data_IF_440194869801
#
_entry.id   IF_440194869801
#
_cell.length_a   1.000
_cell.length_b   1.000
_cell.length_c   1.000
_cell.angle_alpha   90.00
_cell.angle_beta   90.00
_cell.angle_gamma   90.00
#
_symmetry.space_group_name_H-M   'P 1'
#
loop_
_entity.id
_entity.type
_entity.pdbx_description
1 polymer ?
#
# COMPACT_ATOMS: atom_id res chain seq x y z
N UNK A 1 47.46 19.61 -25.54
CA UNK A 1 47.62 18.31 -25.44
C UNK A 1 46.59 17.80 -25.52
N UNK A 2 46.07 16.69 -25.56
CA UNK A 2 45.67 15.12 -25.71
C UNK A 2 45.34 14.56 -24.61
N UNK A 3 44.15 14.10 -24.38
CA UNK A 3 43.69 13.07 -23.55
C UNK A 3 42.11 12.32 -24.25
N UNK A 4 42.31 11.53 -25.41
CA UNK A 4 41.89 10.71 -25.13
C UNK A 4 40.96 10.02 -24.55
N UNK A 5 40.22 9.65 -24.72
CA UNK A 5 39.72 8.10 -24.82
C UNK A 5 39.41 6.93 -23.23
N UNK A 6 38.91 7.23 -22.59
CA UNK A 6 38.67 5.58 -22.16
C UNK A 6 36.65 5.60 -22.70
N UNK A 7 36.50 4.81 -24.24
CA UNK A 7 35.80 4.35 -24.17
C UNK A 7 35.45 2.45 -23.39
N UNK A 8 34.67 2.71 -22.34
CA UNK A 8 34.53 1.32 -21.72
C UNK A 8 33.65 0.64 -22.44
N UNK A 9 33.32 -0.51 -23.01
CA UNK A 9 33.17 -1.72 -23.79
C UNK A 9 31.67 -1.85 -23.12
N UNK A 10 30.61 -1.95 -23.83
CA UNK A 10 29.31 -2.16 -23.29
C UNK A 10 29.41 -3.24 -22.34
N UNK A 11 28.74 -2.89 -21.32
CA UNK A 11 27.85 -3.23 -20.36
C UNK A 11 26.56 -2.54 -20.49
N UNK A 12 25.97 -3.01 -21.52
CA UNK A 12 24.21 -2.42 -21.63
C UNK A 12 23.76 -3.28 -20.24
N UNK A 13 23.20 -2.29 -19.78
CA UNK A 13 22.79 -2.26 -18.61
C UNK A 13 20.87 -2.91 -19.01
N UNK A 14 20.87 -3.56 -20.03
CA UNK A 14 19.30 -3.68 -20.67
C UNK A 14 18.52 -5.06 -20.02
N UNK A 15 19.36 -5.83 -19.08
CA UNK A 15 19.25 -7.51 -18.57
C UNK A 15 18.58 -7.48 -17.63
N UNK A 16 18.30 -6.72 -16.69
CA UNK A 16 17.41 -7.04 -15.68
C UNK A 16 15.89 -6.53 -15.39
N UNK A 17 15.53 -6.02 -17.26
CA UNK A 17 13.81 -6.00 -16.82
C UNK A 17 13.10 -6.69 -15.86
N UNK A 18 13.38 -7.78 -15.89
CA UNK A 18 12.15 -8.44 -15.33
C UNK A 18 12.54 -9.38 -14.36
N UNK A 19 12.78 -8.93 -13.04
CA UNK A 19 13.27 -10.41 -11.48
C UNK A 19 11.60 -10.03 -10.95
N UNK A 20 11.49 -11.46 -12.01
CA UNK A 20 10.31 -12.30 -10.95
C UNK A 20 10.68 -13.00 -10.17
N UNK A 21 10.21 -12.65 -8.45
CA UNK A 21 10.62 -13.64 -7.46
C UNK A 21 9.13 -14.10 -6.78
N UNK A 22 9.04 -15.42 -6.58
CA UNK A 22 7.68 -15.98 -5.98
C UNK A 22 8.33 -16.88 -4.74
N UNK A 23 7.74 -15.80 -3.16
CA UNK A 23 7.84 -15.94 -2.18
C UNK A 23 6.83 -16.74 -1.35
N UNK A 24 6.58 -18.15 -0.81
CA UNK A 24 5.48 -18.69 -0.46
C UNK A 24 5.84 -18.72 0.75
N UNK A 25 5.37 -18.02 2.16
CA UNK A 25 5.57 -17.86 3.63
C UNK A 25 3.83 -18.32 4.14
N UNK A 26 4.44 -18.74 5.39
CA UNK A 26 3.43 -19.10 6.76
C UNK A 26 2.88 -17.90 7.11
N UNK A 27 1.46 -18.32 7.33
CA UNK A 27 0.29 -16.77 7.51
C UNK A 27 0.74 -15.80 8.49
N UNK A 28 1.76 -16.44 9.72
CA UNK A 28 2.53 -16.14 10.79
C UNK A 28 3.23 -15.30 11.03
N UNK A 29 3.88 -15.16 9.23
CA UNK A 29 5.36 -14.54 9.28
C UNK A 29 5.20 -13.13 9.32
N UNK A 30 6.09 -12.35 9.38
CA UNK A 30 6.43 -11.10 9.31
C UNK A 30 7.01 -10.99 8.09
N UNK A 31 6.86 -9.93 7.26
CA UNK A 31 7.53 -9.67 5.67
C UNK A 31 7.43 -7.95 5.55
N UNK A 32 8.76 -8.02 5.26
CA UNK A 32 9.54 -6.22 4.71
C UNK A 32 9.72 -6.55 2.87
N UNK A 33 9.35 -5.94 2.23
CA UNK A 33 9.73 -5.77 1.03
C UNK A 33 9.93 -4.13 0.55
N UNK A 34 11.53 -4.05 0.00
CA UNK A 34 12.02 -2.87 -0.27
C UNK A 34 12.29 -3.26 -1.95
N UNK A 35 11.62 -2.21 -2.92
CA UNK A 35 11.98 -2.55 -4.01
C UNK A 35 12.07 -1.15 -4.42
N UNK A 36 12.74 -0.51 -5.88
CA UNK A 36 12.76 1.17 -6.23
C UNK A 36 12.04 0.97 -7.18
N UNK A 37 12.05 -0.36 -8.61
CA UNK A 37 10.97 -0.32 -9.58
C UNK A 37 10.25 -1.98 -9.37
N UNK A 38 9.57 -2.07 -9.64
CA UNK A 38 8.61 -3.51 -9.68
C UNK A 38 7.67 -2.98 -8.87
N UNK A 39 6.01 -4.13 -9.11
CA UNK A 39 5.29 -4.29 -8.65
C UNK A 39 4.87 -5.41 -7.57
N UNK A 40 4.52 -5.06 -6.79
CA UNK A 40 4.16 -5.88 -5.32
C UNK A 40 2.91 -6.43 -5.48
N UNK A 41 3.24 -7.94 -5.38
CA UNK A 41 1.35 -8.22 -5.22
C UNK A 41 1.43 -9.45 -3.61
N UNK A 42 0.65 -9.54 -3.27
CA UNK A 42 0.69 -10.12 -2.02
C UNK A 42 -0.75 -10.55 -1.74
N UNK A 43 -0.79 -11.83 -1.96
CA UNK A 43 -1.87 -12.37 -1.80
C UNK A 43 -2.38 -13.21 -0.52
N UNK A 44 -1.72 -13.70 0.15
CA UNK A 44 -1.66 -14.41 2.01
C UNK A 44 -2.05 -13.67 3.02
N UNK A 45 -3.09 -13.79 3.65
CA UNK A 45 -2.88 -12.92 5.01
C UNK A 45 -1.91 -13.63 6.11
N UNK A 46 -0.73 -12.68 6.09
CA UNK A 46 0.60 -12.32 6.82
C UNK A 46 0.58 -12.04 8.71
N UNK A 47 0.81 -12.04 9.39
CA UNK A 47 1.12 -11.36 10.25
C UNK A 47 1.29 -10.06 10.30
N UNK A 48 2.03 -9.64 9.91
CA UNK A 48 2.67 -8.48 9.51
C UNK A 48 3.14 -7.79 8.25
N UNK A 49 3.06 -6.79 7.39
CA UNK A 49 3.47 -6.61 6.45
C UNK A 49 3.82 -5.01 6.28
N UNK A 50 5.00 -4.66 6.17
CA UNK A 50 6.04 -3.62 5.80
C UNK A 50 6.72 -3.27 4.28
N UNK A 51 5.36 -2.68 3.37
CA UNK A 51 6.35 -2.45 2.02
C UNK A 51 6.86 -1.07 1.80
N UNK A 52 8.01 -1.32 0.84
CA UNK A 52 9.00 0.35 0.46
C UNK A 52 9.28 -0.08 -0.67
N UNK A 53 8.29 1.36 -1.66
CA UNK A 53 8.70 1.37 -3.16
C UNK A 53 9.07 2.62 -3.75
N UNK A 54 9.93 2.96 -4.66
CA UNK A 54 10.07 4.09 -5.25
C UNK A 54 8.79 4.22 -6.20
N UNK A 55 9.01 3.51 -6.89
CA UNK A 55 8.00 3.24 -8.21
C UNK A 55 7.78 1.88 -8.34
N UNK A 56 6.15 1.62 -8.83
CA UNK A 56 5.51 0.48 -9.15
C UNK A 56 4.38 0.66 -7.67
N UNK A 57 3.62 -0.29 -8.71
CA UNK A 57 1.91 -0.61 -7.81
C UNK A 57 1.64 -1.91 -6.82
N UNK A 58 1.35 -1.13 -5.92
CA UNK A 58 1.01 -2.28 -4.50
C UNK A 58 -0.21 -2.50 -4.69
N UNK A 59 -0.56 -4.25 -4.23
CA UNK A 59 -2.02 -4.91 -4.45
C UNK A 59 -1.98 -6.05 -3.24
N UNK A 60 -2.37 -5.69 -2.09
CA UNK A 60 -2.96 -6.53 -1.14
C UNK A 60 -4.46 -7.10 -1.29
N UNK A 61 -4.22 -8.01 -1.71
CA UNK A 61 -5.26 -9.01 -1.86
C UNK A 61 -5.84 -9.36 -0.60
N UNK A 62 -5.39 -9.48 0.28
CA UNK A 62 -6.10 -10.30 1.80
C UNK A 62 -5.09 -9.17 2.97
N UNK A 63 -5.83 -8.53 3.62
CA UNK A 63 -4.98 -7.54 5.02
C UNK A 63 -4.12 -8.72 5.78
N UNK A 64 -3.12 -8.23 6.31
CA UNK A 64 -2.55 -8.66 7.73
C UNK A 64 -3.50 -9.10 8.49
N UNK A 65 -3.00 -10.08 9.80
CA UNK A 65 -3.67 -9.96 11.05
C UNK A 65 -3.06 -8.69 11.91
N UNK A 66 -2.29 -8.24 11.87
CA UNK A 66 -1.94 -6.83 12.74
C UNK A 66 -2.09 -5.53 12.03
N UNK A 67 -0.97 -5.63 11.31
CA UNK A 67 -0.77 -4.46 10.70
C UNK A 67 -0.53 -4.51 9.47
N UNK A 68 -0.46 -3.62 9.12
CA UNK A 68 -0.43 -2.93 7.28
C UNK A 68 0.93 -2.29 7.03
N UNK A 69 1.59 -1.55 6.49
CA UNK A 69 2.35 -0.22 6.11
C UNK A 69 3.06 -0.26 5.00
N UNK A 70 2.49 0.29 4.08
CA UNK A 70 3.07 1.13 3.11
C UNK A 70 3.44 2.13 2.41
N UNK A 71 4.37 1.88 2.39
CA UNK A 71 5.20 3.31 1.61
C UNK A 71 5.62 3.24 0.44
N UNK A 72 4.90 4.39 -0.54
CA UNK A 72 5.26 4.75 -2.28
C UNK A 72 6.22 5.86 -2.12
N UNK A 73 6.49 6.33 -3.39
CA UNK A 73 7.18 7.48 -3.87
C UNK A 73 6.00 7.83 -5.22
N UNK A 74 5.98 6.80 -5.95
CA UNK A 74 5.08 7.21 -6.99
C UNK A 74 4.55 5.75 -7.44
N UNK A 75 2.92 5.31 -7.69
CA UNK A 75 2.64 4.54 -7.50
C UNK A 75 0.89 4.01 -7.09
N UNK A 76 0.04 3.22 -7.26
CA UNK A 76 -0.77 3.05 -6.98
C UNK A 76 -0.84 2.25 -5.75
N UNK A 77 -2.07 2.18 -4.52
CA UNK A 77 -2.07 1.35 -3.91
C UNK A 77 -3.04 1.17 -3.81
N UNK A 78 -3.69 -0.45 -4.10
CA UNK A 78 -5.28 -1.02 -3.88
C UNK A 78 -5.06 -2.69 -2.84
N UNK A 79 -5.61 -1.98 -1.85
CA UNK A 79 -6.24 -3.11 -0.67
C UNK A 79 -7.06 -4.02 -0.37
N UNK A 80 -7.52 -4.90 0.01
CA UNK A 80 -8.51 -5.15 0.39
C UNK A 80 -9.12 -5.73 1.64
N UNK A 81 -9.96 -5.25 2.33
CA UNK A 81 -10.06 -5.05 4.16
C UNK A 81 -10.58 -6.27 4.39
N UNK A 82 -10.58 -7.37 4.87
CA UNK A 82 -11.39 -8.68 5.46
C UNK A 82 -11.41 -8.77 6.45
N UNK A 83 -10.45 -8.16 7.17
CA UNK A 83 -10.56 -8.10 9.09
C UNK A 83 -9.78 -7.02 9.89
N UNK A 84 -10.00 -6.96 10.98
CA UNK A 84 -9.93 -5.61 12.20
C UNK A 84 -7.95 -5.74 11.98
N UNK A 85 -7.59 -4.43 11.14
CA UNK A 85 -5.58 -4.42 11.24
C UNK A 85 -5.84 -3.21 11.40
N UNK A 86 -4.20 -2.75 11.30
CA UNK A 86 -3.67 -1.04 11.54
C UNK A 86 -3.60 -1.12 10.17
N UNK A 87 -3.43 -0.33 9.39
CA UNK A 87 -3.17 0.40 8.12
C UNK A 87 -2.36 1.59 8.35
N UNK A 88 -1.48 2.07 7.78
CA UNK A 88 -0.52 2.96 7.77
C UNK A 88 0.00 3.45 5.87
N UNK A 89 -0.59 3.88 5.22
CA UNK A 89 -0.03 3.71 3.63
C UNK A 89 0.23 4.95 3.75
N UNK A 90 1.50 5.67 3.03
CA UNK A 90 1.64 6.79 2.49
C UNK A 90 2.37 6.94 1.43
N UNK A 91 1.68 7.74 0.37
CA UNK A 91 2.21 7.95 -0.77
C UNK A 91 2.77 9.35 -1.03
N UNK A 92 3.73 9.78 -2.05
CA UNK A 92 3.75 11.00 -2.25
C UNK A 92 2.70 11.35 -3.43
N UNK A 93 2.93 10.48 -4.89
CA UNK A 93 2.27 10.72 -5.96
C UNK A 93 1.57 9.72 -6.48
N UNK A 94 0.56 9.51 -6.11
CA UNK A 94 -0.66 7.76 -6.89
C UNK A 94 -1.93 7.83 -5.76
N UNK A 95 -2.64 7.14 -6.70
CA UNK A 95 -4.36 6.77 -5.96
C UNK A 95 -3.65 6.06 -4.75
N UNK A 96 -4.71 5.99 -4.20
CA UNK A 96 -4.91 5.18 -2.77
C UNK A 96 -6.02 4.39 -2.94
N UNK A 97 -6.66 3.32 -3.25
CA UNK A 97 -7.82 2.42 -2.90
C UNK A 97 -7.67 1.69 -2.37
N UNK A 98 -8.81 1.99 -1.23
CA UNK A 98 -9.33 0.71 -0.05
C UNK A 98 -10.39 -0.02 -0.08
N UNK A 99 -10.74 -0.98 -0.54
CA UNK A 99 -11.85 -2.01 0.21
C UNK A 99 -12.06 -2.88 1.29
N UNK A 100 -13.14 -2.29 1.99
CA UNK A 100 -13.25 -3.29 2.76
C UNK A 100 -14.61 -3.51 2.87
N UNK A 101 -14.82 -5.10 3.42
CA UNK A 101 -15.88 -5.48 3.53
C UNK A 101 -17.13 -5.04 4.74
N UNK A 102 -18.44 -5.53 4.31
CA UNK A 102 -19.55 -4.66 5.16
C UNK A 102 -19.66 -5.17 6.54
N UNK A 103 -18.88 -6.23 7.24
CA UNK A 103 -18.97 -6.46 8.41
C UNK A 103 -18.06 -5.38 9.31
N UNK A 104 -16.94 -4.63 9.04
CA UNK A 104 -16.08 -3.92 9.55
C UNK A 104 -16.25 -2.66 10.04
N UNK A 105 -16.28 -2.06 11.10
CA UNK A 105 -15.84 -0.51 11.32
C UNK A 105 -14.69 0.49 11.13
N UNK A 106 -14.95 1.09 10.58
CA UNK A 106 -13.77 1.88 9.50
C UNK A 106 -13.26 2.83 10.08
N UNK A 107 -12.28 3.28 10.85
CA UNK A 107 -11.76 4.88 11.11
C UNK A 107 -11.03 5.12 10.14
N UNK A 108 -11.12 6.29 9.50
CA UNK A 108 -9.99 6.71 8.54
C UNK A 108 -9.68 8.20 8.97
N UNK A 109 -8.26 8.30 9.15
CA UNK A 109 -7.71 9.59 9.49
C UNK A 109 -6.24 9.45 8.19
N UNK A 110 -6.82 10.74 6.91
CA UNK A 110 -6.37 10.80 5.94
C UNK A 110 -5.98 12.54 5.73
N UNK A 111 -5.00 12.35 5.33
CA UNK A 111 -3.80 13.94 5.39
C UNK A 111 -3.37 13.60 3.70
N UNK A 112 -4.20 14.74 2.73
CA UNK A 112 -3.77 14.78 1.59
C UNK A 112 -3.54 16.67 1.76
N UNK A 113 -2.07 16.68 0.67
CA UNK A 113 -1.90 18.51 0.63
C UNK A 113 -2.65 19.06 -0.56
N UNK A 114 -2.54 17.97 -1.73
CA UNK A 114 -3.16 18.42 -2.82
C UNK A 114 -3.85 17.07 -3.96
N UNK A 115 -4.94 16.97 -3.22
CA UNK A 115 -5.90 16.09 -4.08
C UNK A 115 -7.23 15.48 -3.59
N UNK A 116 -8.37 15.28 -4.13
CA UNK A 116 -9.61 14.50 -3.06
C UNK A 116 -9.80 13.41 -2.78
N UNK A 117 -10.17 13.44 -1.21
CA UNK A 117 -10.37 12.66 -0.59
C UNK A 117 -11.77 12.17 -1.01
N UNK A 118 -11.92 10.85 -1.43
CA UNK A 118 -13.42 10.63 -1.44
C UNK A 118 -13.58 9.31 -1.08
N UNK A 119 -14.80 9.19 -0.08
CA UNK A 119 -15.46 8.11 0.73
C UNK A 119 -16.41 8.19 0.76
N UNK A 120 -17.29 6.76 0.06
CA UNK A 120 -18.45 6.23 -0.42
C UNK A 120 -18.87 6.00 0.88
N UNK A 121 -18.26 5.97 2.06
CA UNK A 121 -18.41 5.71 3.74
C UNK A 121 -19.35 7.07 3.96
N UNK A 122 -20.36 7.05 4.42
CA UNK A 122 -21.13 8.29 5.10
C UNK A 122 -20.33 8.49 6.48
N UNK A 123 -19.37 9.85 6.04
CA UNK A 123 -19.05 9.80 7.97
C UNK A 123 -19.98 10.55 8.64
N UNK A 124 -20.80 9.46 8.73
CA UNK A 124 -21.86 10.03 10.28
C UNK A 124 -20.78 10.39 11.67
N UNK A 125 -20.68 11.26 11.44
CA UNK A 125 -19.58 11.60 12.69
C UNK A 125 -21.01 11.60 14.10
N UNK A 126 -21.13 10.49 14.31
CA UNK A 126 -22.47 10.51 15.91
C UNK A 126 -21.65 9.14 17.10
N UNK A 127 -21.24 10.03 17.61
CA UNK A 127 -20.17 9.05 18.42
C UNK A 127 -20.96 8.22 19.67
N UNK A 128 -21.89 7.77 18.65
CA UNK A 128 -22.85 6.49 19.68
C UNK A 128 -22.98 5.27 18.79
N UNK A 129 -22.54 4.29 19.27
CA UNK A 129 -23.34 2.22 19.16
C UNK A 129 -21.84 2.00 18.43
N UNK A 130 -20.75 1.62 19.07
CA UNK A 130 -20.49 0.88 18.77
C UNK A 130 -20.12 -0.63 19.47
N UNK A 131 -20.88 -0.54 20.17
CA UNK A 131 -20.97 -1.49 21.18
C UNK A 131 -21.27 -3.03 20.55
N UNK A 132 -20.62 -3.38 19.42
CA UNK A 132 -21.17 -4.37 18.91
C UNK A 132 -20.09 -5.58 17.92
N UNK A 133 -19.45 -4.55 17.33
CA UNK A 133 -18.65 -5.32 16.49
C UNK A 133 -17.09 -4.96 16.92
N UNK A 134 -16.19 -6.00 17.28
CA UNK A 134 -15.06 -5.79 18.25
C UNK A 134 -13.70 -6.20 17.06
N UNK A 135 -14.09 -5.47 16.36
CA UNK A 135 -12.95 -5.41 14.85
C UNK A 135 -13.16 -3.87 14.02
N UNK A 136 -12.24 -2.95 14.99
CA UNK A 136 -12.20 -1.89 14.37
C UNK A 136 -10.87 -1.61 13.18
N UNK A 137 -11.00 -1.08 12.09
CA UNK A 137 -10.16 -1.05 11.37
C UNK A 137 -9.58 0.46 11.27
N UNK A 138 -8.15 0.86 11.91
CA UNK A 138 -7.86 2.11 11.49
C UNK A 138 -6.98 2.05 10.47
N UNK A 139 -7.30 2.98 9.84
CA UNK A 139 -6.79 3.86 8.24
C UNK A 139 -6.19 5.03 8.66
N UNK A 140 -4.73 4.80 8.46
CA UNK A 140 -4.32 6.24 8.28
C UNK A 140 -3.95 6.22 7.20
N UNK A 141 -4.12 7.30 6.20
CA UNK A 141 -3.38 7.96 5.12
C UNK A 141 -3.05 9.05 4.79
N UNK A 142 -1.69 9.14 4.29
CA UNK A 142 -0.74 10.13 4.03
C UNK A 142 -0.46 10.61 2.31
N UNK A 143 -0.93 11.32 1.83
CA UNK A 143 -0.60 11.66 0.15
C UNK A 143 -0.39 13.14 0.08
N UNK A 144 0.90 13.45 -0.32
CA UNK A 144 1.08 14.54 -1.15
C UNK A 144 0.01 14.82 -2.14
N UNK A 145 0.60 13.75 -3.31
CA UNK A 145 -0.59 14.29 -4.31
C UNK A 145 -0.99 12.60 -4.44
N UNK A 146 -2.63 13.23 -5.05
CA UNK A 146 -3.33 11.89 -5.78
C UNK A 146 -4.49 11.86 -4.77
N UNK A 147 -5.49 10.71 -4.88
CA UNK A 147 -7.14 10.76 -4.79
C UNK A 147 -6.56 9.78 -3.84
N UNK A 148 -8.23 9.69 -3.01
CA UNK A 148 -8.00 8.39 -1.61
C UNK A 148 -9.39 8.08 -2.09
N UNK A 149 -9.72 6.89 -2.83
CA UNK A 149 -11.27 6.43 -2.67
C UNK A 149 -11.31 5.44 -2.02
N UNK A 150 -12.10 5.37 -0.77
CA UNK A 150 -12.64 4.61 -0.07
C UNK A 150 -14.16 3.81 -0.07
N UNK A 151 -13.80 2.54 -0.52
CA UNK A 151 -15.36 1.86 -1.25
C UNK A 151 -15.19 0.55 -0.21
N UNK A 152 -16.55 0.63 0.18
CA UNK A 152 -17.85 -0.66 0.44
C UNK A 152 -17.54 -1.83 -0.03
N UNK A 153 -17.44 -2.66 -0.16
CA UNK A 153 -17.99 -3.95 -1.21
C UNK A 153 -19.56 -4.81 -0.35
#
# INVERSE_FOLDING_TARGET
>A
FNKKGRKFWGISDDWLSDLSAEISLPRTSKVEIKTVSGDIEVNPALASLQIGTISGDVVISQNPATTCVVKTVSGDIATHTFSACDYKLKSISGDIKVHIAPDLTVEVDGNSVSGELNSEISLDGDSDSLAGSNKVVTITTSTISGDFNLVRN
#
